data_IF_731244279045
#
_entry.id   IF_731244279045
#
_cell.length_a   1.000
_cell.length_b   1.000
_cell.length_c   1.000
_cell.angle_alpha   90.00
_cell.angle_beta   90.00
_cell.angle_gamma   90.00
#
_symmetry.space_group_name_H-M   'P 1'
#
loop_
_entity.id
_entity.type
_entity.pdbx_description
1 polymer ?
#
# COMPACT_ATOMS: atom_id res chain seq x y z
N UNK A 1 0.83 -7.16 0.35
CA UNK A 1 1.42 -6.60 0.16
C UNK A 1 2.88 -6.86 0.43
N UNK A 2 3.18 -8.00 0.71
CA UNK A 2 4.53 -8.95 0.95
C UNK A 2 5.91 -7.70 -0.32
N UNK A 3 5.19 -7.92 -1.09
CA UNK A 3 5.85 -7.52 -2.35
C UNK A 3 6.53 -5.98 -1.82
N UNK A 4 5.70 -5.07 -1.11
CA UNK A 4 6.10 -3.59 -0.96
C UNK A 4 7.02 -3.87 0.15
N UNK A 5 6.74 -4.74 1.08
CA UNK A 5 7.59 -4.78 2.22
C UNK A 5 8.80 -5.14 1.63
N UNK A 6 9.15 -5.80 0.95
CA UNK A 6 10.51 -6.74 0.77
C UNK A 6 11.14 -5.72 -0.19
N UNK A 7 10.03 -4.78 -1.40
CA UNK A 7 10.99 -3.39 -2.03
C UNK A 7 11.26 -2.73 -1.29
N UNK A 8 10.44 -1.83 -0.10
CA UNK A 8 11.14 -1.03 0.87
C UNK A 8 12.55 -1.85 2.08
N UNK A 9 12.61 -2.59 2.35
CA UNK A 9 13.46 -3.79 2.73
C UNK A 9 14.29 -3.51 1.87
N UNK A 10 14.42 -4.03 0.58
CA UNK A 10 15.63 -4.09 -0.40
C UNK A 10 16.39 -2.27 -0.64
N UNK A 11 15.20 -1.71 -0.67
CA UNK A 11 16.06 -0.15 -1.15
C UNK A 11 16.53 0.36 0.31
N UNK A 12 15.84 0.31 1.50
CA UNK A 12 16.11 0.99 2.68
C UNK A 12 17.06 0.42 3.25
N UNK A 13 18.00 -0.88 3.34
CA UNK A 13 18.69 -1.75 3.55
C UNK A 13 18.36 -2.21 5.03
N UNK A 14 16.94 -1.38 5.53
CA UNK A 14 16.41 -1.73 6.79
C UNK A 14 15.52 -3.17 6.93
N UNK A 15 15.48 -3.99 7.84
CA UNK A 15 14.52 -5.13 7.57
C UNK A 15 13.01 -4.64 7.89
N UNK A 16 12.53 -4.48 6.81
CA UNK A 16 10.65 -4.46 6.86
C UNK A 16 9.81 -5.76 6.72
N UNK A 17 8.71 -6.39 7.68
CA UNK A 17 7.85 -7.31 7.45
C UNK A 17 6.40 -6.89 7.22
N UNK A 18 5.56 -7.46 6.03
CA UNK A 18 4.25 -7.28 5.95
C UNK A 18 3.82 -8.27 7.22
N UNK A 19 3.05 -7.26 8.02
CA UNK A 19 2.12 -7.95 8.91
C UNK A 19 0.58 -7.51 8.36
N UNK A 20 -0.12 -9.15 8.16
CA UNK A 20 -1.16 -9.13 7.85
C UNK A 20 -2.18 -9.03 9.16
N UNK A 21 -3.36 -8.34 9.15
CA UNK A 21 -4.17 -7.68 10.34
C UNK A 21 -5.32 -8.26 9.29
N UNK A 22 -6.86 -8.75 10.64
CA UNK A 22 -8.08 -8.74 10.63
C UNK A 22 -8.35 -7.18 10.44
N UNK A 23 -9.14 -6.57 9.62
CA UNK A 23 -9.83 -5.49 9.21
C UNK A 23 -10.03 -4.75 10.75
N UNK A 24 -10.54 -5.07 11.88
CA UNK A 24 -10.85 -4.35 12.94
C UNK A 24 -9.56 -4.26 13.78
N UNK A 25 -8.77 -5.14 14.24
CA UNK A 25 -7.46 -4.74 14.47
C UNK A 25 -6.76 -4.16 13.83
N UNK A 26 -6.72 -4.34 12.58
CA UNK A 26 -5.59 -3.10 11.51
C UNK A 26 -6.15 -1.33 11.65
N UNK A 27 -7.77 -1.54 12.41
CA UNK A 27 -8.15 -0.24 12.45
C UNK A 27 -7.99 0.19 13.48
N UNK A 28 -8.04 -0.84 14.74
CA UNK A 28 -7.49 -0.25 16.11
C UNK A 28 -6.57 0.14 16.39
N UNK A 29 -5.40 -0.74 15.43
CA UNK A 29 -4.16 -0.18 15.56
C UNK A 29 -3.45 1.32 15.14
N UNK A 30 -4.37 1.40 14.05
CA UNK A 30 -4.52 2.71 13.38
C UNK A 30 -5.37 4.00 14.22
N UNK A 31 -5.98 3.80 14.88
CA UNK A 31 -6.75 4.57 15.83
C UNK A 31 -5.32 4.36 17.39
N UNK A 32 -5.08 4.12 17.77
CA UNK A 32 -4.51 3.63 19.22
C UNK A 32 -2.84 5.01 18.23
N UNK A 33 -2.29 4.74 17.33
CA UNK A 33 -1.08 5.54 16.62
C UNK A 33 -1.86 6.98 16.71
N UNK A 34 -2.98 7.36 16.87
CA UNK A 34 -3.92 8.97 16.41
C UNK A 34 -4.32 8.92 15.27
N UNK A 35 -4.67 8.29 14.34
CA UNK A 35 -5.30 8.76 13.41
C UNK A 35 -7.00 8.70 14.16
N UNK A 36 -7.76 9.36 13.10
CA UNK A 36 -9.06 10.05 13.50
C UNK A 36 -10.39 8.76 13.27
N UNK A 37 -10.98 8.23 13.61
CA UNK A 37 -12.01 6.79 13.82
C UNK A 37 -12.37 6.69 11.97
N UNK A 38 -13.08 8.08 11.57
CA UNK A 38 -13.03 7.61 10.09
C UNK A 38 -12.20 6.96 8.84
N UNK A 39 -11.07 8.14 9.14
CA UNK A 39 -9.73 7.71 8.42
C UNK A 39 -9.47 6.75 8.79
N UNK A 40 -9.18 5.88 9.92
CA UNK A 40 -8.80 4.41 10.81
C UNK A 40 -9.96 3.33 9.97
N UNK A 41 -10.94 3.53 9.98
CA UNK A 41 -12.21 2.83 9.01
C UNK A 41 -12.01 3.17 7.86
N UNK A 42 -11.93 3.84 6.91
CA UNK A 42 -11.48 4.10 5.61
C UNK A 42 -10.32 3.24 5.20
N UNK A 43 -9.32 3.23 5.59
CA UNK A 43 -8.03 2.60 5.00
C UNK A 43 -7.91 1.09 5.66
N UNK A 44 -8.79 0.88 6.75
CA UNK A 44 -8.98 -0.59 7.11
C UNK A 44 -10.06 -1.49 6.41
N UNK A 45 -11.38 -0.58 5.70
CA UNK A 45 -12.04 -1.48 5.28
C UNK A 45 -11.45 -1.48 3.37
N UNK A 46 -10.40 -0.46 2.83
CA UNK A 46 -9.97 -0.73 1.85
C UNK A 46 -8.81 -1.60 1.84
N UNK A 47 -8.01 -1.85 2.92
CA UNK A 47 -6.98 -3.13 2.92
C UNK A 47 -7.87 -4.07 3.04
N UNK A 48 -9.20 -4.41 3.55
CA UNK A 48 -9.71 -5.65 3.17
C UNK A 48 -10.67 -6.18 2.14
N UNK A 49 -10.90 -5.24 1.00
CA UNK A 49 -11.35 -4.92 -0.04
C UNK A 49 -10.34 -5.25 -0.98
N UNK A 50 -9.00 -4.19 -0.68
CA UNK A 50 -7.52 -4.62 -1.84
C UNK A 50 -7.54 -6.20 -1.55
N UNK A 51 -7.49 -6.92 -0.36
CA UNK A 51 -7.26 -8.78 -0.33
C UNK A 51 -8.40 -9.58 -1.11
N UNK A 52 -9.35 -8.87 -1.16
CA UNK A 52 -10.78 -9.54 -2.21
C UNK A 52 -10.29 -8.90 -3.71
N UNK A 53 -9.35 -8.30 -4.31
CA UNK A 53 -8.90 -8.22 -5.49
C UNK A 53 -9.62 -6.73 -5.84
N UNK A 54 -10.31 -5.75 -5.32
CA UNK A 54 -11.01 -4.67 -5.16
C UNK A 54 -10.05 -3.22 -6.08
N UNK A 55 -8.45 -3.49 -5.62
CA UNK A 55 -7.33 -2.59 -6.19
C UNK A 55 -6.58 -2.67 -7.46
N UNK A 56 -7.08 -4.71 -8.06
CA UNK A 56 -6.01 -4.97 -9.03
C UNK A 56 -7.07 -4.57 -10.36
N UNK A 57 -6.24 -4.13 -11.11
CA UNK A 57 -6.95 -4.14 -12.76
C UNK A 57 -5.30 -4.11 -13.55
N UNK A 58 -6.15 -4.96 -15.00
CA UNK A 58 -4.18 -5.53 -15.65
C UNK A 58 -4.76 -5.00 -16.75
N UNK A 59 -6.00 -4.04 -17.08
CA UNK A 59 -6.39 -3.58 -18.40
C UNK A 59 -5.52 -2.82 -19.35
N UNK A 60 -4.46 -1.93 -17.77
CA UNK A 60 -3.13 -0.78 -18.81
C UNK A 60 -4.12 0.00 -19.27
N UNK A 61 -5.37 0.94 -18.73
CA UNK A 61 -6.25 2.31 -19.62
C UNK A 61 -5.17 3.20 -19.71
N UNK A 62 -4.81 3.24 -18.06
CA UNK A 62 -3.88 4.81 -18.01
C UNK A 62 -2.45 4.80 -18.61
N UNK A 63 -1.98 3.90 -19.19
CA UNK A 63 -0.81 3.82 -19.41
C UNK A 63 -1.05 4.08 -20.86
N UNK A 64 -2.00 3.58 -21.98
CA UNK A 64 -2.95 3.69 -22.74
C UNK A 64 -3.03 5.50 -23.10
N UNK A 65 -3.74 5.62 -22.36
CA UNK A 65 -4.57 7.23 -21.88
C UNK A 65 -2.98 8.36 -21.77
N UNK A 66 -2.02 7.72 -21.15
CA UNK A 66 -1.15 8.86 -20.86
C UNK A 66 -0.22 8.67 -22.01
N UNK A 67 0.32 7.71 -22.61
CA UNK A 67 1.09 8.01 -23.70
C UNK A 67 2.05 7.07 -23.68
N UNK A 68 2.32 6.57 -22.36
CA UNK A 68 4.00 5.57 -21.52
C UNK A 68 3.12 4.56 -20.67
N UNK A 69 4.47 3.84 -20.56
CA UNK A 69 4.28 3.08 -18.62
C UNK A 69 3.86 3.94 -18.04
N UNK A 70 2.81 3.19 -17.11
CA UNK A 70 2.69 3.40 -15.62
C UNK A 70 3.74 3.53 -15.03
N UNK A 71 4.10 4.55 -13.75
CA UNK A 71 5.56 4.21 -13.03
C UNK A 71 5.22 2.88 -11.99
N UNK A 72 6.50 2.59 -12.23
CA UNK A 72 6.54 1.48 -11.36
C UNK A 72 7.02 1.53 -9.94
N UNK A 73 6.07 0.76 -8.95
CA UNK A 73 6.73 0.60 -7.87
C UNK A 73 7.69 0.68 -7.02
N UNK A 74 8.96 0.22 -7.64
CA UNK A 74 10.24 0.38 -7.22
C UNK A 74 10.55 2.08 -7.54
N UNK A 75 10.16 2.74 -8.39
CA UNK A 75 10.58 3.80 -8.53
C UNK A 75 9.72 5.13 -7.86
N UNK A 76 8.52 4.61 -7.12
CA UNK A 76 7.69 5.18 -6.24
C UNK A 76 8.36 5.38 -4.53
N UNK A 77 8.49 3.58 -4.39
CA UNK A 77 9.61 3.51 -3.12
C UNK A 77 11.17 4.38 -3.09
N UNK A 78 11.72 4.00 -4.42
CA UNK A 78 13.11 5.17 -4.04
C UNK A 78 13.23 6.28 -4.41
N UNK A 79 11.98 7.13 -4.81
CA UNK A 79 11.62 8.60 -4.62
C UNK A 79 10.98 8.63 -3.12
N UNK A 80 10.50 7.84 -2.56
CA UNK A 80 9.99 7.97 -0.95
C UNK A 80 11.01 7.81 0.16
N UNK A 81 11.98 7.19 0.30
CA UNK A 81 13.23 7.19 0.82
C UNK A 81 14.16 8.34 0.50
N UNK A 82 13.78 9.19 0.05
CA UNK A 82 14.88 10.09 -0.59
C UNK A 82 14.45 11.52 0.84
N UNK A 83 13.42 11.09 1.20
CA UNK A 83 13.10 12.37 1.95
C UNK A 83 13.34 12.46 3.44
#
# INVERSE_FOLDING_TARGET
LTDLAAEIARQSGQPVIYKDLPEAEFKGVLVGVGLPEGLAALLSDSDAGAAKGALQDEGRQLGRLIGRATTPLAVSVAAALKG
#
